data_IF_575356940688
#
_entry.id   IF_575356940688
#
_cell.length_a   1.000
_cell.length_b   1.000
_cell.length_c   1.000
_cell.angle_alpha   90.00
_cell.angle_beta   90.00
_cell.angle_gamma   90.00
#
_symmetry.space_group_name_H-M   'P 1'
#
loop_
_entity.id
_entity.type
_entity.pdbx_description
1 polymer ?
#
# COMPACT_ATOMS: atom_id res chain seq x y z
N UNK A 1 -22.57 -21.30 28.95
CA UNK A 1 -21.97 -19.70 28.80
C UNK A 1 -20.66 -18.97 27.80
N UNK A 2 -19.94 -20.06 27.96
CA UNK A 2 -18.08 -19.77 27.78
C UNK A 2 -18.44 -19.62 26.17
N UNK A 3 -18.84 -20.66 25.48
CA UNK A 3 -18.57 -21.10 24.26
C UNK A 3 -19.42 -19.75 23.19
N UNK A 4 -20.96 -19.52 23.45
CA UNK A 4 -21.53 -18.31 23.37
C UNK A 4 -20.29 -16.42 23.31
N UNK A 5 -20.06 -16.76 24.44
CA UNK A 5 -19.28 -15.70 25.06
C UNK A 5 -17.94 -15.05 24.38
N UNK A 6 -17.35 -16.07 23.45
CA UNK A 6 -16.44 -16.81 22.90
C UNK A 6 -16.76 -16.36 21.54
N UNK A 7 -18.10 -17.05 20.43
CA UNK A 7 -18.15 -16.76 19.60
C UNK A 7 -18.51 -14.93 19.46
N UNK A 8 -19.67 -14.25 20.79
CA UNK A 8 -19.45 -13.28 20.08
C UNK A 8 -18.58 -12.31 20.05
N UNK A 9 -17.51 -12.85 20.95
CA UNK A 9 -16.60 -12.00 21.07
C UNK A 9 -15.43 -12.08 19.72
N UNK A 10 -15.51 -13.38 19.24
CA UNK A 10 -14.76 -13.25 17.56
C UNK A 10 -15.79 -12.86 16.46
N UNK A 11 -16.87 -12.75 16.83
CA UNK A 11 -18.07 -12.12 15.37
C UNK A 11 -18.09 -10.25 15.85
N UNK A 12 -17.33 -9.93 17.07
CA UNK A 12 -17.41 -8.71 17.20
C UNK A 12 -15.57 -8.25 16.84
N UNK A 13 -14.75 -8.82 16.87
CA UNK A 13 -13.45 -8.69 15.73
C UNK A 13 -13.55 -8.67 14.54
N UNK A 14 -14.29 -9.54 14.17
CA UNK A 14 -14.48 -9.82 12.68
C UNK A 14 -15.36 -8.16 12.09
N UNK A 15 -15.93 -8.19 12.85
CA UNK A 15 -17.09 -6.88 12.32
C UNK A 15 -16.28 -5.53 12.53
N UNK A 16 -15.47 -5.66 13.26
CA UNK A 16 -14.26 -4.39 13.96
C UNK A 16 -13.33 -4.28 12.88
N UNK A 17 -12.50 -5.52 11.97
CA UNK A 17 -11.41 -5.17 11.15
C UNK A 17 -12.48 -5.10 10.04
N UNK A 18 -13.41 -5.49 9.38
CA UNK A 18 -14.18 -4.89 8.24
C UNK A 18 -14.52 -3.47 7.80
N UNK A 19 -14.44 -2.79 8.75
CA UNK A 19 -14.30 -1.22 9.07
C UNK A 19 -12.83 -0.46 8.49
N UNK A 20 -12.02 -0.93 8.28
CA UNK A 20 -10.57 -0.42 8.45
C UNK A 20 -10.17 -0.46 6.68
N UNK A 21 -11.05 -1.30 6.61
CA UNK A 21 -10.74 -0.85 4.52
C UNK A 21 -11.21 0.41 4.07
N UNK A 22 -11.98 1.34 4.84
CA UNK A 22 -12.40 2.78 4.24
C UNK A 22 -10.96 3.80 4.50
N UNK A 23 -10.14 3.58 5.21
CA UNK A 23 -8.79 4.47 5.71
C UNK A 23 -7.71 4.40 4.77
N UNK A 24 -7.19 3.08 4.20
CA UNK A 24 -5.96 2.38 3.43
C UNK A 24 -5.23 3.22 2.42
N UNK A 25 -6.30 3.89 2.07
CA UNK A 25 -5.62 4.32 0.61
C UNK A 25 -4.27 5.41 0.93
N UNK A 26 -4.77 6.45 1.60
CA UNK A 26 -3.57 7.62 2.15
C UNK A 26 -2.32 7.44 2.84
N UNK A 27 -2.90 5.87 3.97
CA UNK A 27 -1.39 5.45 4.28
C UNK A 27 -0.35 4.78 3.48
N UNK A 28 -1.19 3.96 2.72
CA UNK A 28 -0.44 2.81 1.57
C UNK A 28 0.38 3.91 0.89
N UNK A 29 -0.17 5.15 -0.06
CA UNK A 29 0.49 5.82 -0.81
C UNK A 29 1.71 6.66 -0.06
N UNK A 30 1.61 6.98 1.15
CA UNK A 30 2.37 7.27 2.20
C UNK A 30 3.72 6.33 2.27
N UNK A 31 3.22 5.22 2.62
CA UNK A 31 4.20 4.13 2.85
C UNK A 31 5.01 3.79 1.37
N UNK A 32 4.34 3.71 0.37
CA UNK A 32 5.07 3.85 -1.00
C UNK A 32 6.26 4.60 -1.27
N UNK A 33 5.43 6.15 -0.99
CA UNK A 33 6.37 7.80 -1.03
C UNK A 33 7.56 7.34 0.02
N UNK A 34 7.54 6.81 1.01
CA UNK A 34 8.57 6.91 1.87
C UNK A 34 9.54 5.83 1.28
N UNK A 35 9.08 4.55 1.44
CA UNK A 35 9.93 4.06 1.19
C UNK A 35 10.44 4.21 -0.64
N UNK A 36 10.11 4.85 -1.53
CA UNK A 36 10.59 5.08 -3.02
C UNK A 36 11.30 6.50 -2.58
N UNK A 37 11.18 7.16 -1.52
CA UNK A 37 12.37 7.96 -0.94
C UNK A 37 13.70 7.43 -0.70
N UNK A 38 13.51 6.47 0.34
CA UNK A 38 14.65 5.33 0.60
C UNK A 38 15.49 4.67 -0.95
N UNK A 39 14.41 4.15 -1.69
CA UNK A 39 15.29 4.13 -2.66
C UNK A 39 16.20 4.81 -3.91
N UNK A 40 15.54 6.06 -3.76
CA UNK A 40 16.26 7.03 -4.25
C UNK A 40 17.72 7.54 -3.99
N UNK A 41 17.57 7.15 -2.20
CA UNK A 41 18.96 7.36 -1.91
C UNK A 41 20.32 7.12 -2.53
N UNK A 42 19.96 6.00 -2.86
CA UNK A 42 21.36 4.89 -3.24
C UNK A 42 21.05 4.50 -5.12
N UNK A 43 20.57 4.86 -5.55
CA UNK A 43 20.13 4.50 -7.27
C UNK A 43 21.36 4.12 -7.70
N UNK A 44 21.35 2.67 -8.49
CA UNK A 44 21.92 1.98 -8.96
C UNK A 44 21.37 1.01 -10.40
N UNK A 45 22.44 0.82 -11.10
CA UNK A 45 21.94 0.22 -12.64
C UNK A 45 20.95 -0.38 -12.37
N UNK A 46 20.97 -1.73 -11.71
CA UNK A 46 20.08 -2.77 -11.42
C UNK A 46 18.32 -2.14 -11.28
N UNK A 47 18.62 -1.02 -10.03
CA UNK A 47 17.39 -0.84 -9.28
C UNK A 47 16.78 0.49 -9.78
N UNK A 48 17.36 1.35 -10.79
CA UNK A 48 16.72 2.38 -11.46
C UNK A 48 15.58 2.24 -12.51
N UNK A 49 15.91 0.75 -12.82
CA UNK A 49 13.85 0.36 -13.68
C UNK A 49 12.95 0.58 -12.81
N UNK A 50 13.21 -0.29 -11.63
CA UNK A 50 12.28 -0.27 -10.09
C UNK A 50 11.57 1.13 -9.80
N UNK A 51 12.73 1.56 -9.64
CA UNK A 51 12.42 2.97 -9.15
C UNK A 51 11.56 3.49 -10.49
N UNK A 52 12.10 4.06 -11.32
CA UNK A 52 11.17 4.80 -12.26
C UNK A 52 10.15 3.87 -12.63
N UNK A 53 9.58 2.95 -12.64
CA UNK A 53 8.09 2.05 -12.50
C UNK A 53 7.89 2.17 -10.92
N UNK A 54 7.96 1.88 -9.86
CA UNK A 54 7.78 3.12 -8.78
C UNK A 54 6.94 3.89 -8.76
N UNK A 55 8.12 4.91 -9.15
CA UNK A 55 7.32 6.23 -9.49
C UNK A 55 6.08 6.63 -10.61
N UNK A 56 6.30 5.93 -11.23
CA UNK A 56 4.84 5.53 -12.51
C UNK A 56 3.66 4.99 -11.38
N UNK A 57 3.65 3.88 -10.96
CA UNK A 57 2.65 3.34 -10.09
C UNK A 57 1.96 4.57 -9.06
N UNK A 58 3.16 5.09 -8.29
CA UNK A 58 2.58 5.84 -7.47
C UNK A 58 2.23 7.49 -7.26
N UNK A 59 2.52 7.81 -9.22
CA UNK A 59 1.61 8.84 -9.21
C UNK A 59 0.40 8.27 -9.87
N UNK A 60 -0.02 7.60 -10.64
CA UNK A 60 -0.96 6.60 -10.71
C UNK A 60 -1.92 6.45 -9.94
N UNK A 61 -1.25 6.16 -8.48
CA UNK A 61 -2.25 5.66 -7.42
C UNK A 61 -2.44 7.13 -6.88
N UNK A 62 -2.06 8.46 -7.06
CA UNK A 62 -2.19 9.62 -6.58
C UNK A 62 -3.38 9.92 -7.72
N UNK A 63 -3.35 9.45 -8.64
CA UNK A 63 -4.37 10.38 -9.46
C UNK A 63 -5.72 9.29 -9.23
N UNK A 64 -5.75 8.07 -9.43
CA UNK A 64 -6.70 7.14 -9.06
C UNK A 64 -7.41 7.60 -7.61
N UNK A 65 -6.83 7.93 -6.69
CA UNK A 65 -7.02 8.27 -4.91
C UNK A 65 -8.03 9.62 -5.31
N UNK A 66 -7.53 10.67 -6.00
CA UNK A 66 -7.80 12.16 -6.32
C UNK A 66 -9.24 12.01 -6.92
N UNK A 67 -9.45 11.73 -8.10
CA UNK A 67 -10.26 10.62 -8.89
C UNK A 67 -11.55 9.98 -8.61
N UNK A 68 -11.15 9.14 -7.35
CA UNK A 68 -12.28 8.39 -6.89
C UNK A 68 -13.32 8.82 -6.38
N UNK A 69 -14.54 8.17 -6.75
CA UNK A 69 -16.00 8.10 -6.60
C UNK A 69 -16.27 6.96 -5.74
N UNK A 70 -15.94 5.92 -5.87
CA UNK A 70 -16.72 4.76 -5.34
C UNK A 70 -15.26 3.73 -4.78
N UNK A 71 -15.69 2.98 -3.82
CA UNK A 71 -14.84 2.05 -2.83
C UNK A 71 -14.16 1.37 -3.86
N UNK A 72 -14.54 0.71 -4.75
CA UNK A 72 -13.39 0.16 -6.04
C UNK A 72 -12.63 1.27 -6.23
N UNK A 73 -12.75 2.34 -6.96
CA UNK A 73 -11.80 3.17 -7.34
C UNK A 73 -10.91 3.62 -6.24
N UNK A 74 -10.91 3.41 -5.06
CA UNK A 74 -10.22 3.59 -4.08
C UNK A 74 -9.31 2.19 -3.87
N UNK A 75 -9.92 1.20 -4.14
CA UNK A 75 -9.11 0.23 -3.99
C UNK A 75 -8.35 -0.23 -5.03
N UNK A 76 -8.16 0.14 -6.64
CA UNK A 76 -7.54 0.41 -7.70
C UNK A 76 -6.16 1.15 -7.32
N UNK A 77 -6.96 2.40 -6.63
CA UNK A 77 -5.20 3.17 -5.92
C UNK A 77 -5.04 2.91 -5.21
N UNK A 78 -5.33 1.72 -4.01
CA UNK A 78 -4.80 1.12 -3.35
C UNK A 78 -3.59 -0.31 -3.63
N UNK A 79 -4.59 -0.48 -4.82
CA UNK A 79 -3.75 -1.62 -5.67
C UNK A 79 -2.32 -1.05 -6.16
N UNK A 80 -2.68 0.00 -6.96
CA UNK A 80 -1.31 0.99 -7.53
C UNK A 80 -0.70 1.25 -6.33
N UNK A 81 -0.44 2.07 -5.52
CA UNK A 81 0.42 2.06 -4.29
C UNK A 81 0.73 0.88 -4.06
N UNK A 82 -0.06 -0.64 -3.43
CA UNK A 82 1.18 -1.49 -2.90
C UNK A 82 2.14 -2.11 -4.48
N UNK A 83 1.66 -1.91 -5.44
CA UNK A 83 2.77 -2.17 -6.96
C UNK A 83 3.66 -0.83 -6.21
N UNK A 84 3.67 0.00 -6.22
CA UNK A 84 4.91 1.00 -6.16
C UNK A 84 5.50 0.68 -5.15
N UNK A 85 5.05 0.32 -3.51
CA UNK A 85 5.78 0.03 -2.42
C UNK A 85 6.42 -1.10 -3.05
N UNK A 86 6.24 -2.32 -3.03
CA UNK A 86 7.12 -3.82 -4.12
C UNK A 86 7.79 -3.48 -4.56
N UNK A 87 8.03 -2.27 -5.78
CA UNK A 87 8.82 -1.75 -6.42
C UNK A 87 10.25 -1.20 -5.68
N UNK A 88 9.87 -0.27 -4.58
CA UNK A 88 10.41 0.72 -3.84
C UNK A 88 11.11 -0.40 -2.80
N UNK A 89 10.56 -1.40 -2.28
CA UNK A 89 10.75 -2.35 -1.13
C UNK A 89 12.47 -3.02 -2.15
N UNK A 90 11.98 -3.63 -2.93
CA UNK A 90 12.64 -4.57 -4.04
C UNK A 90 14.33 -3.48 -4.22
N UNK A 91 13.74 -2.73 -4.69
CA UNK A 91 15.20 -1.11 -5.37
C UNK A 91 15.76 -1.13 -3.84
N UNK A 92 15.25 -1.19 -2.80
CA UNK A 92 16.29 -1.01 -1.47
C UNK A 92 16.97 -2.52 -1.01
N UNK A 93 16.45 -3.43 -1.08
CA UNK A 93 16.55 -4.73 -0.72
C UNK A 93 17.96 -5.11 -2.00
N UNK A 94 17.90 -4.79 -3.09
CA UNK A 94 18.89 -4.49 -4.22
C UNK A 94 20.65 -3.58 -4.05
N UNK A 95 20.20 -2.29 -3.48
CA UNK A 95 21.01 -1.67 -3.01
C UNK A 95 21.53 -1.95 -1.55
N UNK A 96 21.23 -2.93 -0.90
CA UNK A 96 22.00 -3.54 0.58
C UNK A 96 22.98 -4.61 -0.43
N UNK A 97 24.33 -4.20 0.24
CA UNK A 97 25.40 -5.29 -0.36
C UNK A 97 25.54 -6.73 -0.18
#
# INVERSE_FOLDING_TARGET
MTKLVAVMVMVVVVVLTGAAWGFNCPVVIKQAEDMLKKAEAKPNADTKPLIDESKKYLAEARAHHENAKTKRDHGDAVRKAKFALALAEEAVTLQTP
#
